data_IF_615972701481
#
_entry.id   IF_615972701481
#
_cell.length_a   1.000
_cell.length_b   1.000
_cell.length_c   1.000
_cell.angle_alpha   90.00
_cell.angle_beta   90.00
_cell.angle_gamma   90.00
#
_symmetry.space_group_name_H-M   'P 1'
#
loop_
_entity.id
_entity.type
_entity.pdbx_description
1 polymer ?
#
# COMPACT_ATOMS: atom_id res chain seq x y z
N UNK A 1 51.38 46.31 50.39
CA UNK A 1 51.14 47.04 48.78
C UNK A 1 50.15 46.02 48.16
N UNK A 2 48.98 46.37 48.17
CA UNK A 2 48.33 45.19 47.26
C UNK A 2 47.61 46.48 45.49
N UNK A 3 48.49 46.41 44.52
CA UNK A 3 47.62 46.95 43.14
C UNK A 3 46.30 46.58 42.84
N UNK A 4 45.86 47.46 43.05
CA UNK A 4 44.37 47.84 41.94
C UNK A 4 44.61 47.85 40.93
N UNK A 5 44.04 46.87 40.51
CA UNK A 5 43.51 46.46 38.62
C UNK A 5 42.60 47.70 38.16
N UNK A 6 43.37 47.92 36.92
CA UNK A 6 43.08 48.99 36.15
C UNK A 6 41.51 49.03 35.68
N UNK A 7 40.70 50.50 36.50
CA UNK A 7 38.95 50.84 36.42
C UNK A 7 38.39 49.89 34.79
N UNK A 8 39.01 50.01 33.68
CA UNK A 8 38.65 49.81 33.15
C UNK A 8 38.51 47.87 32.36
N UNK A 9 39.09 47.10 33.28
CA UNK A 9 38.75 45.51 33.31
C UNK A 9 38.41 45.09 34.28
N UNK A 10 37.36 46.26 35.16
CA UNK A 10 36.59 45.96 35.97
C UNK A 10 35.36 45.98 35.22
N UNK A 11 35.41 47.22 34.55
CA UNK A 11 34.34 47.24 33.85
C UNK A 11 33.82 46.44 32.35
N UNK A 12 34.65 45.96 32.39
CA UNK A 12 34.38 44.37 30.85
C UNK A 12 34.35 43.38 31.66
N UNK A 13 35.05 43.23 32.55
CA UNK A 13 34.27 42.00 33.35
C UNK A 13 33.10 42.12 33.84
N UNK A 14 32.57 42.87 34.38
CA UNK A 14 30.77 42.98 34.94
C UNK A 14 30.00 43.63 33.63
N UNK A 15 30.50 43.76 32.52
CA UNK A 15 29.91 43.48 31.30
C UNK A 15 29.28 42.57 30.87
N UNK A 16 30.69 41.55 30.89
CA UNK A 16 30.87 40.38 30.22
C UNK A 16 29.47 39.58 31.11
N UNK A 17 29.92 39.88 32.42
CA UNK A 17 28.68 39.11 33.16
C UNK A 17 27.57 39.27 33.29
N UNK A 18 27.12 40.61 32.91
CA UNK A 18 26.02 40.82 32.59
C UNK A 18 25.60 40.32 31.41
N UNK A 19 26.32 40.35 30.29
CA UNK A 19 26.03 39.20 29.05
C UNK A 19 25.55 38.09 29.22
N UNK A 20 26.31 37.33 29.97
CA UNK A 20 25.97 35.63 29.99
C UNK A 20 25.30 35.83 30.90
N UNK A 21 24.93 36.88 31.58
CA UNK A 21 23.20 36.49 33.31
C UNK A 21 22.11 36.80 31.61
N UNK A 22 22.01 37.86 31.60
CA UNK A 22 21.06 37.43 30.05
C UNK A 22 20.81 36.64 29.41
N UNK A 23 22.13 35.74 28.93
CA UNK A 23 21.97 34.52 27.85
C UNK A 23 21.81 33.19 28.67
N UNK A 24 21.69 33.39 30.26
CA UNK A 24 21.18 32.21 30.75
C UNK A 24 19.95 32.03 31.42
N UNK A 25 19.30 33.59 31.63
CA UNK A 25 17.80 33.90 32.06
C UNK A 25 17.10 33.79 30.69
N UNK A 26 16.96 34.13 29.48
CA UNK A 26 16.09 33.25 28.43
C UNK A 26 15.74 31.81 28.30
N UNK A 27 16.00 31.21 29.48
CA UNK A 27 15.32 29.91 29.04
C UNK A 27 14.48 29.36 30.99
N UNK A 28 13.50 30.02 31.12
CA UNK A 28 12.56 29.23 31.87
C UNK A 28 11.04 30.39 31.73
N UNK A 29 10.43 29.87 31.04
CA UNK A 29 8.53 29.97 30.96
C UNK A 29 8.62 28.85 31.66
N UNK A 30 8.04 29.01 32.75
CA UNK A 30 7.78 27.58 33.84
C UNK A 30 5.72 28.58 33.90
N UNK A 31 5.06 27.50 33.35
CA UNK A 31 3.35 27.40 34.23
C UNK A 31 3.30 26.10 34.14
N UNK A 32 3.54 25.30 35.18
CA UNK A 32 2.51 23.76 35.86
C UNK A 32 1.34 24.07 35.62
N UNK A 33 0.39 23.39 34.76
CA UNK A 33 -0.88 23.62 34.84
C UNK A 33 -1.50 22.11 34.66
N UNK A 34 -1.48 20.77 35.53
CA UNK A 34 -2.04 19.29 35.13
C UNK A 34 -2.26 19.24 33.94
N UNK A 35 -1.52 17.76 32.98
CA UNK A 35 -2.20 17.14 31.94
C UNK A 35 -1.42 16.12 31.81
N UNK A 36 -1.86 14.58 32.10
CA UNK A 36 -1.60 13.85 31.52
C UNK A 36 -1.45 13.81 30.20
N UNK A 37 -0.32 13.81 29.30
CA UNK A 37 -0.01 13.62 28.13
C UNK A 37 0.93 13.52 27.72
N UNK A 38 1.66 12.31 28.31
CA UNK A 38 2.73 10.97 28.15
C UNK A 38 2.47 10.00 27.38
N UNK A 39 1.21 10.61 26.26
CA UNK A 39 0.91 9.25 25.77
C UNK A 39 0.23 9.76 24.17
N UNK A 40 0.91 9.39 23.41
CA UNK A 40 0.98 9.58 21.44
C UNK A 40 1.61 11.11 21.23
N UNK A 41 3.42 10.89 21.29
CA UNK A 41 4.15 11.97 20.32
C UNK A 41 3.78 11.05 18.98
N UNK A 42 2.30 11.72 18.02
CA UNK A 42 2.56 10.76 16.89
C UNK A 42 3.76 11.40 16.00
N UNK A 43 3.64 10.70 15.25
CA UNK A 43 4.82 11.18 14.23
C UNK A 43 3.59 12.02 12.68
N UNK A 44 4.60 12.61 12.43
CA UNK A 44 4.30 14.42 11.72
C UNK A 44 4.90 13.73 9.83
N UNK A 45 4.33 13.89 8.99
CA UNK A 45 4.60 13.66 7.98
C UNK A 45 4.15 14.59 7.08
N UNK A 46 4.72 15.15 6.36
CA UNK A 46 4.38 16.70 4.96
C UNK A 46 3.59 16.15 4.13
N UNK A 47 2.71 16.31 4.17
CA UNK A 47 2.09 16.70 2.51
C UNK A 47 2.33 17.66 1.29
N UNK A 48 3.14 17.85 0.68
CA UNK A 48 2.93 18.70 0.13
C UNK A 48 2.12 18.44 -1.51
N UNK A 49 1.66 20.01 -1.87
CA UNK A 49 1.04 19.95 -3.24
C UNK A 49 1.33 20.63 -4.24
N UNK A 50 1.48 20.67 -5.10
CA UNK A 50 2.10 22.15 -6.46
C UNK A 50 1.02 21.69 -7.80
N UNK A 51 0.63 22.64 -8.08
CA UNK A 51 -0.66 23.15 -9.08
C UNK A 51 0.17 24.25 -10.28
N UNK A 52 1.09 23.95 -11.31
CA UNK A 52 1.59 24.78 -11.79
C UNK A 52 1.34 24.71 -13.49
N UNK A 53 1.56 25.99 -14.16
CA UNK A 53 0.77 25.66 -15.29
C UNK A 53 1.92 24.77 -16.52
N UNK A 54 3.01 25.32 -15.75
CA UNK A 54 4.37 23.95 -16.72
C UNK A 54 4.94 22.96 -15.93
N UNK A 55 5.57 22.29 -16.38
CA UNK A 55 6.13 20.82 -16.43
C UNK A 55 6.79 20.99 -14.95
N UNK A 56 7.15 21.76 -14.61
CA UNK A 56 8.49 22.26 -13.60
C UNK A 56 7.55 22.14 -12.58
N UNK A 57 7.15 21.10 -11.61
CA UNK A 57 6.64 21.06 -10.26
C UNK A 57 7.48 21.62 -9.42
N UNK A 58 6.54 23.10 -8.42
CA UNK A 58 6.53 23.64 -7.37
C UNK A 58 6.19 23.28 -6.27
N UNK A 59 6.75 22.38 -5.24
CA UNK A 59 6.02 21.62 -4.31
C UNK A 59 6.17 22.68 -3.15
N UNK A 60 4.94 23.23 -2.41
CA UNK A 60 4.21 23.27 -0.87
C UNK A 60 3.53 22.61 -0.07
N UNK A 61 4.02 23.39 0.84
CA UNK A 61 3.03 22.16 2.15
C UNK A 61 1.95 23.08 2.47
N UNK A 62 1.15 21.89 1.94
CA UNK A 62 -0.34 21.88 1.62
C UNK A 62 -0.98 21.48 3.40
N UNK A 63 -0.11 20.63 4.27
CA UNK A 63 -0.67 19.96 5.19
C UNK A 63 0.72 18.50 5.84
N UNK A 64 -0.19 18.41 7.18
CA UNK A 64 0.93 17.19 7.78
C UNK A 64 -0.49 16.05 7.70
N UNK A 65 0.13 14.99 7.74
CA UNK A 65 -0.29 14.01 8.22
C UNK A 65 -0.11 13.46 9.90
N UNK A 66 -0.68 13.24 10.48
CA UNK A 66 0.03 13.20 11.91
C UNK A 66 -0.81 11.37 12.00
N UNK A 67 0.64 10.63 12.36
CA UNK A 67 0.52 9.16 12.88
C UNK A 67 0.16 8.92 14.32
N UNK A 68 -1.23 8.32 14.21
CA UNK A 68 -1.13 8.22 15.74
C UNK A 68 -0.44 6.63 16.25
N UNK A 69 0.67 6.54 17.23
CA UNK A 69 0.89 4.85 17.60
C UNK A 69 0.46 4.21 18.05
N UNK A 70 -0.60 3.39 17.33
CA UNK A 70 -1.57 2.61 18.11
C UNK A 70 -1.30 1.28 17.43
N UNK A 71 -2.52 0.41 18.41
CA UNK A 71 -2.84 -1.02 17.09
C UNK A 71 -3.42 -0.56 16.12
N UNK A 72 -4.30 0.26 15.76
CA UNK A 72 -5.17 0.37 14.62
C UNK A 72 -4.11 1.34 14.32
N UNK A 73 -3.99 1.20 12.58
CA UNK A 73 -3.46 2.25 11.84
C UNK A 73 -4.26 3.85 11.57
N UNK A 74 -4.23 4.66 12.71
CA UNK A 74 -5.04 5.84 12.91
C UNK A 74 -4.18 6.76 12.28
N UNK A 75 -5.03 7.46 11.06
CA UNK A 75 -3.71 8.58 10.77
C UNK A 75 -4.98 9.85 10.34
N UNK A 76 -4.37 10.82 10.77
CA UNK A 76 -4.97 12.31 10.64
C UNK A 76 -4.74 13.06 10.10
N UNK A 77 -5.37 13.80 9.77
CA UNK A 77 -4.66 15.29 8.45
C UNK A 77 -5.10 16.07 9.23
N UNK A 78 -3.96 17.31 9.11
CA UNK A 78 -4.00 18.41 9.50
C UNK A 78 -3.40 19.66 8.27
N UNK A 79 -4.48 20.42 7.94
CA UNK A 79 -4.09 20.71 6.71
C UNK A 79 -4.42 22.53 6.57
N UNK A 80 -3.42 23.06 5.91
CA UNK A 80 -3.56 24.45 6.01
C UNK A 80 -4.83 24.95 4.60
N UNK A 81 -4.91 25.96 4.63
CA UNK A 81 -5.96 26.63 4.15
C UNK A 81 -5.35 27.17 3.29
N UNK A 82 -6.30 27.38 1.76
CA UNK A 82 -5.62 27.86 0.66
C UNK A 82 -5.57 29.71 0.96
N UNK A 83 -4.72 29.85 0.19
CA UNK A 83 -4.77 31.32 -0.08
C UNK A 83 -5.39 32.05 -1.07
N UNK A 84 -6.00 33.04 -1.11
CA UNK A 84 -6.57 34.00 -2.30
C UNK A 84 -5.59 33.73 -3.71
N UNK A 85 -4.18 34.16 -3.49
CA UNK A 85 -3.51 34.23 -4.90
C UNK A 85 -3.46 32.44 -5.08
N UNK A 86 -3.10 31.19 -4.49
CA UNK A 86 -3.41 30.32 -4.37
C UNK A 86 -4.59 29.47 -5.48
N UNK A 87 -5.65 30.04 -4.90
CA UNK A 87 -6.80 30.23 -5.56
C UNK A 87 -7.31 30.42 -6.94
N UNK A 88 -6.70 31.41 -7.18
CA UNK A 88 -6.49 32.21 -8.49
C UNK A 88 -5.92 31.70 -9.45
N UNK A 89 -4.85 31.56 -9.10
CA UNK A 89 -3.83 29.88 -9.56
C UNK A 89 -4.60 28.91 -10.13
N UNK A 90 -5.01 28.30 -9.43
CA UNK A 90 -5.97 27.04 -9.50
C UNK A 90 -6.83 26.86 -10.73
N UNK A 91 -7.45 28.12 -10.62
CA UNK A 91 -8.39 28.18 -11.60
C UNK A 91 -7.95 28.59 -13.17
N UNK A 92 -6.60 29.52 -12.83
CA UNK A 92 -5.84 29.73 -14.65
C UNK A 92 -5.38 28.40 -14.82
N UNK A 93 -4.89 27.20 -13.46
CA UNK A 93 -4.15 25.50 -14.42
C UNK A 93 -5.73 25.01 -14.50
N UNK A 94 -6.75 25.16 -14.47
CA UNK A 94 -7.70 24.54 -14.32
C UNK A 94 -8.36 24.99 -15.40
N UNK A 95 -8.24 26.25 -15.95
CA UNK A 95 -8.51 26.52 -17.46
C UNK A 95 -8.07 25.95 -18.53
N UNK A 96 -6.50 25.67 -18.21
CA UNK A 96 -5.63 24.98 -19.20
C UNK A 96 -5.69 23.24 -19.28
N UNK A 97 -6.58 22.84 -18.70
CA UNK A 97 -6.65 21.43 -18.23
C UNK A 97 -5.54 20.68 -17.35
N UNK A 98 -4.67 21.84 -16.52
CA UNK A 98 -3.45 21.28 -16.14
C UNK A 98 -3.40 20.56 -14.81
N UNK A 99 -2.43 19.59 -14.21
CA UNK A 99 -2.60 18.77 -13.38
C UNK A 99 -2.13 19.97 -12.14
N UNK A 100 -2.96 19.04 -10.75
CA UNK A 100 -2.97 19.15 -9.26
C UNK A 100 -2.03 17.84 -9.27
N UNK A 101 -0.75 17.83 -8.35
CA UNK A 101 -0.01 17.43 -8.18
C UNK A 101 0.05 17.02 -6.53
N UNK A 102 0.15 16.11 -5.92
CA UNK A 102 1.11 15.92 -4.53
C UNK A 102 1.81 15.18 -4.34
N UNK A 103 2.54 15.16 -3.15
CA UNK A 103 3.65 14.53 -2.73
C UNK A 103 3.85 14.39 -1.23
N UNK A 104 4.54 12.98 -0.88
CA UNK A 104 4.66 12.70 0.17
C UNK A 104 6.07 12.14 -0.07
N UNK A 105 6.70 12.06 1.21
CA UNK A 105 8.12 11.47 1.60
C UNK A 105 7.81 9.90 1.83
N UNK A 106 8.73 9.06 1.53
CA UNK A 106 8.64 7.54 1.56
C UNK A 106 8.82 7.32 3.04
N UNK A 107 8.67 6.86 4.31
CA UNK A 107 8.65 6.45 5.22
C UNK A 107 7.91 5.73 5.71
N UNK A 108 8.47 4.97 7.54
CA UNK A 108 7.55 4.26 7.85
C UNK A 108 6.68 4.91 8.88
N UNK A 109 5.07 3.90 8.74
CA UNK A 109 4.13 4.61 8.74
C UNK A 109 4.03 4.32 10.47
N UNK A 110 4.72 3.45 11.31
CA UNK A 110 5.16 2.41 12.43
C UNK A 110 6.17 3.50 13.04
N UNK A 111 5.60 3.79 14.09
CA UNK A 111 6.51 4.41 15.33
C UNK A 111 7.88 3.87 16.09
N UNK A 112 7.88 2.53 15.85
CA UNK A 112 8.16 1.92 17.15
C UNK A 112 10.21 1.54 17.02
N UNK A 113 10.38 2.61 15.35
CA UNK A 113 11.77 2.37 15.38
C UNK A 113 12.55 3.78 14.39
N UNK A 114 12.39 4.31 16.13
CA UNK A 114 13.47 6.10 16.03
C UNK A 114 14.46 5.86 15.46
N UNK A 115 14.80 5.13 14.53
CA UNK A 115 16.22 4.50 13.71
C UNK A 115 15.95 5.47 12.18
N UNK A 116 17.20 6.45 12.58
CA UNK A 116 17.71 7.16 11.41
C UNK A 116 16.71 7.28 10.08
N UNK A 117 16.28 8.49 10.40
CA UNK A 117 15.79 9.34 8.89
C UNK A 117 16.15 9.06 7.34
N UNK A 118 15.28 7.95 6.34
CA UNK A 118 16.19 8.16 5.55
C UNK A 118 14.81 8.52 4.52
N UNK A 119 14.16 9.89 4.73
CA UNK A 119 13.56 9.92 3.77
C UNK A 119 13.68 10.10 2.20
N UNK A 120 13.88 8.84 2.02
CA UNK A 120 14.28 8.53 0.64
C UNK A 120 13.76 8.84 -0.60
N UNK A 121 13.52 10.07 -1.01
CA UNK A 121 12.62 10.31 -2.04
C UNK A 121 11.16 10.65 -1.28
N UNK A 122 10.68 10.98 -2.44
CA UNK A 122 9.14 10.96 -2.85
C UNK A 122 8.25 9.91 -3.18
N UNK A 123 7.04 9.88 -3.15
CA UNK A 123 5.65 9.29 -3.80
C UNK A 123 5.15 10.77 -4.12
N UNK A 124 4.51 10.28 -5.50
CA UNK A 124 4.11 11.93 -6.28
C UNK A 124 2.29 10.78 -6.52
N UNK A 125 1.19 11.84 -6.60
CA UNK A 125 0.10 11.43 -7.05
C UNK A 125 -0.31 12.90 -8.00
N UNK A 126 -1.11 12.50 -9.22
CA UNK A 126 -2.28 13.58 -9.83
C UNK A 126 -3.47 13.82 -10.16
N UNK A 127 -3.94 14.63 -10.27
CA UNK A 127 -5.63 14.42 -10.52
C UNK A 127 -5.44 16.08 -11.57
N UNK A 128 -6.69 15.87 -12.20
CA UNK A 128 -6.85 17.29 -12.96
C UNK A 128 -7.25 18.21 -11.83
N UNK A 129 -6.62 19.87 -12.34
CA UNK A 129 -6.95 20.97 -11.75
C UNK A 129 -8.48 20.78 -11.49
N UNK A 130 -9.16 21.01 -13.01
CA UNK A 130 -10.35 21.34 -13.29
C UNK A 130 -11.47 20.24 -12.04
N UNK A 131 -10.78 19.09 -11.80
CA UNK A 131 -11.66 18.54 -10.96
C UNK A 131 -11.72 18.55 -9.44
N UNK A 132 -10.39 19.01 -9.05
CA UNK A 132 -10.07 20.17 -7.59
C UNK A 132 -10.81 20.71 -7.39
N UNK A 133 -10.77 22.39 -8.72
CA UNK A 133 -12.02 22.92 -8.66
C UNK A 133 -13.45 22.75 -8.12
N UNK A 134 -13.68 21.94 -9.03
CA UNK A 134 -15.29 21.75 -9.48
C UNK A 134 -15.94 20.71 -8.11
N UNK A 135 -14.81 20.07 -7.57
CA UNK A 135 -15.16 18.98 -6.39
C UNK A 135 -15.08 19.73 -5.14
N UNK A 136 -14.88 21.00 -4.90
CA UNK A 136 -15.00 22.04 -4.00
C UNK A 136 -13.74 21.70 -3.37
N UNK A 137 -12.58 21.66 -3.50
CA UNK A 137 -11.74 21.01 -3.32
C UNK A 137 -11.63 19.27 -2.31
N UNK A 138 -13.01 18.70 -2.65
CA UNK A 138 -12.95 17.39 -1.87
C UNK A 138 -12.26 16.33 -2.36
N UNK A 139 -11.34 15.39 -1.64
CA UNK A 139 -10.19 14.60 -2.15
C UNK A 139 -10.15 13.67 -1.49
N UNK A 140 -10.02 12.08 -2.01
CA UNK A 140 -9.62 11.50 -1.36
C UNK A 140 -8.38 10.51 -1.99
N UNK A 141 -7.60 10.65 -0.52
CA UNK A 141 -6.17 10.35 -0.28
C UNK A 141 -5.86 8.58 0.02
N UNK A 142 -5.76 7.54 -0.58
CA UNK A 142 -5.29 6.91 0.02
C UNK A 142 -3.61 6.55 -0.13
N UNK A 143 -2.90 6.17 0.99
CA UNK A 143 -2.01 5.66 1.44
C UNK A 143 -1.33 3.99 1.07
N UNK A 144 -0.73 3.63 0.57
CA UNK A 144 -0.35 2.54 -0.15
C UNK A 144 0.92 1.82 0.99
N UNK A 145 0.89 0.99 1.74
CA UNK A 145 1.80 0.34 3.14
C UNK A 145 2.12 -0.81 2.23
N UNK A 146 3.57 -1.09 2.68
CA UNK A 146 3.70 -2.92 2.13
C UNK A 146 3.28 -3.11 3.67
N UNK A 147 3.80 -5.01 3.74
CA UNK A 147 3.54 -5.76 5.18
C UNK A 147 4.06 -5.18 6.36
N UNK A 148 5.06 -3.90 6.29
CA UNK A 148 6.36 -3.65 7.33
C UNK A 148 5.49 -2.43 8.14
N UNK A 149 4.78 -1.97 6.88
CA UNK A 149 4.22 -0.51 7.36
C UNK A 149 5.01 0.53 6.56
N UNK A 150 6.15 0.29 5.88
CA UNK A 150 6.39 1.32 4.47
C UNK A 150 5.65 1.86 3.64
N UNK A 151 5.65 3.10 3.64
CA UNK A 151 4.60 3.82 2.53
C UNK A 151 5.01 3.86 1.11
N UNK A 152 5.02 2.72 0.19
CA UNK A 152 5.02 2.43 -1.03
C UNK A 152 4.44 2.93 -2.50
N UNK A 153 3.29 3.49 -1.93
CA UNK A 153 2.84 4.71 -2.91
C UNK A 153 1.56 5.62 -2.27
N UNK A 154 1.06 6.34 -3.24
CA UNK A 154 -0.07 6.99 -2.82
C UNK A 154 -1.01 7.16 -4.03
N UNK A 155 -2.46 7.47 -3.70
CA UNK A 155 -3.43 7.77 -4.87
C UNK A 155 -4.23 8.82 -4.41
N UNK A 156 -4.75 9.98 -5.29
CA UNK A 156 -5.46 10.94 -5.19
C UNK A 156 -6.61 10.58 -6.07
N UNK A 157 -7.75 11.03 -5.51
CA UNK A 157 -9.66 10.71 -6.13
C UNK A 157 -9.82 11.95 -5.90
N UNK A 158 -10.86 12.88 -6.84
CA UNK A 158 -11.26 14.20 -6.31
C UNK A 158 -13.02 13.39 -6.33
N UNK A 159 -13.88 13.98 -5.57
CA UNK A 159 -15.26 13.82 -6.00
C UNK A 159 -16.44 14.68 -6.45
N UNK A 160 -16.59 15.22 -7.34
CA UNK A 160 -16.77 14.27 -8.59
C UNK A 160 -15.32 13.86 -9.23
N UNK A 161 -14.85 13.12 -10.11
CA UNK A 161 -13.51 12.38 -10.33
C UNK A 161 -13.86 13.36 -12.53
N UNK A 162 -14.59 13.99 -12.62
CA UNK A 162 -14.63 14.56 -13.83
C UNK A 162 -15.25 16.07 -14.00
N UNK A 163 -14.50 16.53 -14.79
CA UNK A 163 -14.66 17.87 -15.12
C UNK A 163 -15.70 18.28 -16.14
N UNK A 164 -16.82 19.08 -15.32
CA UNK A 164 -18.15 19.14 -16.41
C UNK A 164 -18.27 20.72 -17.28
N UNK A 165 -17.22 21.42 -16.89
CA UNK A 165 -17.14 22.67 -16.88
C UNK A 165 -18.12 23.96 -15.77
N UNK A 166 -18.42 22.87 -14.56
CA UNK A 166 -19.25 23.94 -13.92
C UNK A 166 -18.43 25.36 -13.24
N UNK A 167 -19.03 26.23 -13.41
CA UNK A 167 -18.11 27.31 -12.72
C UNK A 167 -18.41 27.49 -11.19
N UNK A 168 -17.61 27.60 -10.40
CA UNK A 168 -17.23 27.84 -8.63
C UNK A 168 -17.00 29.51 -8.61
N UNK A 169 -17.53 29.23 -7.86
CA UNK A 169 -17.23 30.42 -6.76
C UNK A 169 -15.94 30.87 -6.10
N UNK A 170 -15.27 31.77 -5.80
CA UNK A 170 -13.68 31.74 -5.44
C UNK A 170 -13.81 31.92 -3.68
N UNK A 171 -14.54 32.84 -3.43
CA UNK A 171 -14.47 33.32 -2.17
C UNK A 171 -14.94 32.42 -0.73
N UNK A 172 -16.29 31.57 -1.20
CA UNK A 172 -16.87 30.27 -0.13
C UNK A 172 -16.65 29.09 -0.48
N UNK A 173 -16.23 28.55 -1.64
CA UNK A 173 -15.80 27.24 -2.25
C UNK A 173 -14.86 26.50 -2.05
N UNK A 174 -13.48 27.48 -2.32
CA UNK A 174 -12.19 27.11 -2.37
C UNK A 174 -11.21 27.69 -1.07
N UNK A 175 -11.61 27.61 -0.26
CA UNK A 175 -10.95 28.29 0.86
C UNK A 175 -10.38 27.00 2.14
N UNK A 176 -11.27 25.87 2.21
CA UNK A 176 -10.79 24.94 2.70
C UNK A 176 -10.80 23.26 1.82
N UNK A 177 -9.69 22.54 2.46
CA UNK A 177 -10.06 21.15 1.80
C UNK A 177 -10.83 20.16 2.64
N UNK A 178 -11.06 19.64 1.70
CA UNK A 178 -12.22 18.40 2.82
C UNK A 178 -11.57 17.00 2.08
N UNK A 179 -10.51 16.73 2.76
CA UNK A 179 -9.77 15.97 2.58
C UNK A 179 -10.22 14.60 3.33
N UNK A 180 -10.42 12.99 2.88
CA UNK A 180 -10.62 11.73 3.17
C UNK A 180 -9.42 11.21 2.85
N UNK A 181 -8.68 10.81 4.11
CA UNK A 181 -7.76 9.93 3.85
C UNK A 181 -8.23 8.57 5.02
N UNK A 182 -7.18 7.34 3.95
CA UNK A 182 -7.59 6.49 4.04
C UNK A 182 -5.94 5.16 3.84
N UNK A 183 -5.51 4.53 4.61
CA UNK A 183 -4.43 3.62 4.59
C UNK A 183 -4.77 2.27 4.81
N UNK A 184 -4.17 1.77 2.87
CA UNK A 184 -4.46 0.42 2.83
C UNK A 184 -3.48 -0.14 2.52
N UNK A 185 -3.21 -1.49 3.34
CA UNK A 185 -2.17 -2.16 3.42
C UNK A 185 -2.42 -3.77 2.79
N UNK A 186 -1.53 -4.30 2.59
CA UNK A 186 -1.76 -5.40 1.79
C UNK A 186 -2.55 -6.61 2.52
N UNK A 187 -3.31 -7.21 2.32
CA UNK A 187 -4.29 -8.06 2.41
C UNK A 187 -3.90 -9.52 2.24
N UNK A 188 -3.48 -10.45 2.84
CA UNK A 188 -3.48 -11.97 2.78
C UNK A 188 -4.05 -12.36 1.63
N UNK A 189 -3.52 -13.17 0.80
CA UNK A 189 -4.12 -13.83 -0.16
C UNK A 189 -5.18 -15.16 0.14
N UNK A 190 -6.72 -14.74 -0.44
CA UNK A 190 -7.30 -16.39 -0.24
C UNK A 190 -6.35 -17.16 -0.32
N UNK A 191 -6.82 -19.01 0.42
CA UNK A 191 -6.28 -19.75 0.14
C UNK A 191 -6.84 -20.65 -0.62
N UNK A 192 -5.90 -21.74 -0.99
CA UNK A 192 -6.86 -22.74 -2.25
C UNK A 192 -7.78 -22.66 -1.62
N UNK A 193 -9.26 -22.97 -3.05
CA UNK A 193 -10.57 -23.40 -2.30
C UNK A 193 -10.21 -25.05 -3.02
N UNK A 194 -9.92 -25.60 -2.12
CA UNK A 194 -9.87 -26.91 -1.86
C UNK A 194 -11.05 -27.92 -1.99
N UNK A 195 -12.03 -27.25 -1.07
CA UNK A 195 -13.14 -28.07 -0.39
C UNK A 195 -13.87 -28.91 -1.81
N UNK A 196 -14.03 -28.16 -3.19
CA UNK A 196 -14.56 -28.86 -4.54
C UNK A 196 -14.00 -30.19 -4.47
N UNK A 197 -11.80 -29.82 -4.56
CA UNK A 197 -11.47 -31.15 -4.91
C UNK A 197 -11.37 -31.94 -3.83
N UNK A 198 -11.51 -31.58 -2.85
CA UNK A 198 -11.41 -32.95 -1.23
C UNK A 198 -12.75 -33.93 -1.82
N UNK A 199 -13.84 -33.09 -2.26
CA UNK A 199 -15.35 -33.29 -1.90
C UNK A 199 -15.28 -34.45 -3.40
N UNK A 200 -14.53 -34.07 -4.28
CA UNK A 200 -14.24 -35.09 -5.52
C UNK A 200 -13.49 -35.95 -5.45
N UNK A 201 -12.39 -36.08 -4.93
CA UNK A 201 -11.46 -36.95 -4.63
C UNK A 201 -12.22 -37.55 -3.33
N UNK A 202 -12.89 -37.51 -2.24
CA UNK A 202 -13.90 -38.62 -1.51
C UNK A 202 -14.85 -39.19 -2.15
N UNK A 203 -15.71 -38.48 -3.02
CA UNK A 203 -16.93 -39.21 -4.02
C UNK A 203 -15.89 -40.44 -4.98
N UNK A 204 -15.07 -40.03 -5.29
CA UNK A 204 -13.92 -41.08 -6.34
C UNK A 204 -13.74 -42.15 -5.29
N UNK A 205 -13.06 -41.36 -4.47
CA UNK A 205 -12.19 -42.63 -3.14
C UNK A 205 -13.68 -43.71 -2.71
N UNK A 206 -14.72 -42.91 -2.68
CA UNK A 206 -16.38 -44.02 -2.55
C UNK A 206 -15.98 -44.16 -3.42
N UNK A 207 -16.10 -44.16 -4.50
CA UNK A 207 -16.36 -45.23 -5.69
C UNK A 207 -15.98 -46.20 -5.98
N UNK A 208 -14.35 -45.99 -5.47
CA UNK A 208 -13.47 -47.18 -5.43
C UNK A 208 -13.27 -48.00 -4.62
N UNK A 209 -14.18 -47.62 -3.35
CA UNK A 209 -14.34 -48.69 -2.29
C UNK A 209 -15.59 -49.44 -2.57
N UNK A 210 -16.34 -48.48 -3.01
CA UNK A 210 -18.16 -49.62 -3.23
C UNK A 210 -18.03 -50.59 -4.02
N UNK A 211 -17.30 -49.86 -5.55
CA UNK A 211 -16.83 -50.78 -6.49
C UNK A 211 -15.60 -51.56 -6.94
N UNK A 212 -15.28 -52.51 -5.85
CA UNK A 212 -13.90 -52.95 -6.21
C UNK A 212 -13.56 -54.27 -7.49
N UNK A 213 -14.26 -54.41 -7.75
CA UNK A 213 -15.03 -55.19 -9.51
C UNK A 213 -14.60 -54.61 -10.60
N UNK A 214 -14.97 -53.40 -10.86
CA UNK A 214 -14.50 -52.20 -11.82
C UNK A 214 -13.37 -51.72 -11.81
N UNK A 215 -12.81 -51.86 -10.88
CA UNK A 215 -11.23 -51.64 -10.79
C UNK A 215 -10.36 -52.95 -10.84
N UNK A 216 -10.76 -54.06 -11.20
CA UNK A 216 -10.27 -55.16 -11.39
C UNK A 216 -9.33 -55.01 -12.76
N UNK A 217 -8.18 -55.28 -13.36
CA UNK A 217 -7.41 -55.34 -14.84
C UNK A 217 -7.93 -56.04 -15.52
N UNK A 218 -8.58 -55.52 -16.77
CA UNK A 218 -8.76 -56.60 -17.69
C UNK A 218 -9.31 -58.32 -17.79
N UNK A 219 -7.56 -58.25 -17.42
CA UNK A 219 -6.84 -59.87 -17.55
C UNK A 219 -7.52 -60.32 -16.18
N UNK A 220 -7.82 -59.33 -15.12
CA UNK A 220 -8.59 -60.34 -13.53
C UNK A 220 -9.81 -60.22 -14.09
N UNK A 221 -10.59 -59.45 -15.14
CA UNK A 221 -12.08 -59.54 -15.20
C UNK A 221 -12.68 -60.44 -16.71
N UNK A 222 -11.64 -61.11 -17.58
CA UNK A 222 -12.17 -61.73 -18.66
C UNK A 222 -11.00 -62.86 -18.88
N UNK A 223 -10.12 -63.42 -17.84
CA UNK A 223 -9.10 -64.26 -17.64
C UNK A 223 -9.92 -65.59 -18.28
N UNK A 224 -11.11 -65.88 -18.02
CA UNK A 224 -11.56 -67.67 -18.33
C UNK A 224 -12.22 -66.72 -19.96
N UNK A 225 -12.22 -65.57 -20.38
CA UNK A 225 -12.79 -66.01 -22.00
C UNK A 225 -10.56 -65.83 -22.69
N UNK A 226 -9.65 -65.23 -21.64
CA UNK A 226 -8.93 -65.58 -22.62
C UNK A 226 -8.39 -66.96 -22.53
N UNK A 227 -8.20 -67.81 -21.55
CA UNK A 227 -8.38 -69.27 -21.17
C UNK A 227 -9.12 -69.85 -22.39
N UNK A 228 -10.03 -70.08 -22.25
CA UNK A 228 -11.26 -70.28 -22.94
C UNK A 228 -10.85 -70.30 -24.71
N UNK A 229 -10.48 -69.15 -25.30
CA UNK A 229 -9.79 -68.35 -26.51
C UNK A 229 -8.74 -69.63 -26.70
N UNK A 230 -7.97 -69.43 -25.90
CA UNK A 230 -6.48 -70.40 -26.40
C UNK A 230 -6.63 -71.69 -26.39
N UNK A 231 -7.51 -72.41 -25.50
CA UNK A 231 -7.78 -73.59 -25.69
C UNK A 231 -8.42 -73.61 -26.89
N UNK A 232 -9.23 -72.98 -27.81
CA UNK A 232 -10.45 -72.88 -28.61
C UNK A 232 -9.30 -73.00 -30.26
N UNK A 233 -8.33 -71.80 -29.92
CA UNK A 233 -7.49 -71.63 -30.86
C UNK A 233 -6.21 -72.61 -31.14
N UNK A 234 -6.11 -73.26 -29.89
CA UNK A 234 -4.94 -74.72 -29.51
C UNK A 234 -5.89 -75.79 -30.65
N UNK A 235 -7.58 -76.29 -29.97
CA UNK A 235 -8.18 -76.99 -31.04
C UNK A 235 -8.57 -77.12 -32.54
N UNK A 236 -8.40 -75.76 -32.55
CA UNK A 236 -8.69 -75.54 -33.95
C UNK A 236 -7.65 -75.14 -35.31
N UNK A 237 -6.11 -75.20 -34.33
CA UNK A 237 -4.84 -75.64 -35.23
C UNK A 237 -4.25 -76.78 -34.95
N UNK A 238 -4.95 -77.85 -34.09
CA UNK A 238 -4.75 -79.13 -33.71
C UNK A 238 -5.87 -79.84 -34.97
N UNK A 239 -6.55 -79.30 -35.63
CA UNK A 239 -8.09 -79.63 -36.37
C UNK A 239 -7.34 -79.36 -37.71
N UNK A 240 -5.77 -78.95 -38.11
CA UNK A 240 -5.39 -79.31 -39.52
C UNK A 240 -5.19 -80.48 -39.96
N UNK A 241 -6.19 -80.78 -40.65
CA UNK A 241 -6.15 -82.46 -41.34
C UNK A 241 -4.55 -82.35 -42.39
N UNK A 242 -3.96 -82.92 -41.49
CA UNK A 242 -2.68 -83.70 -42.61
C UNK A 242 -2.62 -83.52 -44.15
N UNK A 243 -1.75 -82.61 -44.51
CA UNK A 243 -1.55 -82.56 -45.94
C UNK A 243 -0.48 -83.68 -46.50
N UNK A 244 -1.57 -84.48 -47.45
CA UNK A 244 -0.83 -85.50 -47.70
C UNK A 244 0.31 -85.22 -48.80
N UNK A 245 1.11 -86.73 -48.04
CA UNK A 245 2.07 -87.13 -48.94
C UNK A 245 2.27 -88.19 -49.15
N UNK A 246 2.27 -89.06 -49.96
CA UNK A 246 2.00 -90.32 -51.04
C UNK A 246 3.64 -89.87 -51.45
N UNK A 247 4.65 -90.95 -51.15
CA UNK A 247 5.54 -91.63 -52.06
C UNK A 247 5.85 -93.38 -51.64
N UNK A 248 5.98 -93.94 -52.80
CA UNK A 248 6.67 -95.14 -52.68
C UNK A 248 8.07 -95.03 -53.04
N UNK A 249 8.80 -95.83 -52.97
CA UNK A 249 9.67 -96.99 -53.33
C UNK A 249 10.85 -96.69 -51.76
N UNK A 250 11.86 -97.74 -52.14
CA UNK A 250 12.38 -98.88 -52.12
C UNK A 250 12.54 -100.12 -51.40
#
# INVERSE_FOLDING_TARGET
>A
MARLPPFHFVLFSSALFIVYTKFVHCNNGRRTGDALDTEFSGFSVPLEHSFEVDDVANFRVRGALVLKAGREQSVSLSQNLLSEEDRTKLKEVAAVDGLYKIRVPRVFLQADRQTERQMEGYLTAFVRACAMVESHLSDVITLHTDVTGYLIGVSIVTIPGACRGTEVEDEVDLEVFNTTLSVMAPVNAPGPETALFLERMEQESEKKGKNPQEQKSFFAKYWYLILGGAIFLMATNSAQPPAGGDREQS
#
